data_IF_848556784753
#
_entry.id   IF_848556784753
#
_cell.length_a   1.000
_cell.length_b   1.000
_cell.length_c   1.000
_cell.angle_alpha   90.00
_cell.angle_beta   90.00
_cell.angle_gamma   90.00
#
_symmetry.space_group_name_H-M   'P 1'
#
loop_
_entity.id
_entity.type
_entity.pdbx_description
1 polymer ?
#
# COMPACT_ATOMS: atom_id res chain seq x y z
N UNK A 1 -8.98 35.53 0.66
CA UNK A 1 -10.45 35.15 0.77
C UNK A 1 -10.01 33.29 0.95
N UNK A 2 -10.57 33.44 2.48
CA UNK A 2 -10.49 32.04 3.11
C UNK A 2 -11.71 31.57 3.32
N UNK A 3 -11.74 30.65 2.76
CA UNK A 3 -13.29 29.56 2.82
C UNK A 3 -12.39 29.41 4.47
N UNK A 4 -13.93 28.82 5.05
CA UNK A 4 -13.46 28.70 6.53
C UNK A 4 -12.97 27.05 6.86
N UNK A 5 -11.73 27.04 7.27
CA UNK A 5 -11.56 25.36 7.29
C UNK A 5 -12.20 24.43 7.22
N UNK A 6 -13.24 24.41 8.14
CA UNK A 6 -14.31 23.40 8.43
C UNK A 6 -15.08 23.20 7.92
N UNK A 7 -15.19 24.54 6.80
CA UNK A 7 -16.46 24.17 5.90
C UNK A 7 -15.28 23.36 4.67
N UNK A 8 -14.42 23.52 4.08
CA UNK A 8 -13.60 22.91 3.68
C UNK A 8 -13.81 21.17 3.99
N UNK A 9 -13.16 21.20 4.67
CA UNK A 9 -12.90 19.63 5.45
C UNK A 9 -14.38 19.06 5.77
N UNK A 10 -15.59 19.76 5.58
CA UNK A 10 -17.29 19.06 5.26
C UNK A 10 -17.03 19.06 3.74
N UNK A 11 -16.90 19.73 3.14
CA UNK A 11 -16.88 19.13 1.36
C UNK A 11 -15.79 17.93 0.89
N UNK A 12 -15.22 17.79 1.73
CA UNK A 12 -13.95 16.87 1.74
C UNK A 12 -13.93 15.57 2.20
N UNK A 13 -14.92 15.27 3.52
CA UNK A 13 -15.41 14.11 3.97
C UNK A 13 -16.67 14.00 2.55
N UNK A 14 -17.38 14.11 2.62
CA UNK A 14 -18.81 14.41 1.34
C UNK A 14 -18.27 14.17 0.02
N UNK A 15 -17.54 14.58 -0.46
CA UNK A 15 -16.74 14.06 -1.67
C UNK A 15 -15.79 12.73 -1.61
N UNK A 16 -15.37 12.31 -0.20
CA UNK A 16 -14.91 11.06 0.05
C UNK A 16 -15.95 9.86 0.58
N UNK A 17 -17.14 10.25 1.07
CA UNK A 17 -18.39 9.75 1.53
C UNK A 17 -18.67 9.32 0.00
N UNK A 18 -18.87 10.20 -0.87
CA UNK A 18 -19.56 9.64 -2.54
C UNK A 18 -18.56 9.22 -3.04
N UNK A 19 -17.22 9.10 -2.80
CA UNK A 19 -16.11 8.23 -3.27
C UNK A 19 -16.24 7.19 -2.88
N UNK A 20 -16.37 6.79 -1.74
CA UNK A 20 -16.58 5.31 -1.25
C UNK A 20 -17.71 4.44 -0.97
N UNK A 21 -18.77 5.53 -1.38
CA UNK A 21 -20.38 4.46 -1.69
C UNK A 21 -20.31 4.11 -3.24
N UNK A 22 -19.43 4.83 -4.01
CA UNK A 22 -19.09 3.78 -5.74
C UNK A 22 -18.07 2.31 -5.26
N UNK A 23 -17.37 1.53 -4.41
CA UNK A 23 -16.19 1.42 -4.31
C UNK A 23 -17.11 -0.67 -4.40
N UNK A 24 -16.40 -0.82 -5.01
CA UNK A 24 -17.04 -2.12 -4.95
C UNK A 24 -16.44 -3.14 -3.97
N UNK A 25 -17.64 -4.00 -3.64
CA UNK A 25 -17.05 -5.10 -2.44
C UNK A 25 -17.33 -6.55 -2.75
N UNK A 26 -16.47 -7.35 -2.68
CA UNK A 26 -16.91 -8.79 -2.97
C UNK A 26 -15.52 -9.72 -2.80
N UNK A 27 -16.07 -11.26 -2.36
CA UNK A 27 -14.53 -12.22 -2.36
C UNK A 27 -13.33 -11.83 -3.56
N UNK A 28 -13.78 -11.30 -4.87
CA UNK A 28 -12.71 -11.07 -5.74
C UNK A 28 -12.39 -9.58 -6.50
N UNK A 29 -12.54 -8.95 -5.05
CA UNK A 29 -12.51 -7.43 -5.80
C UNK A 29 -10.52 -6.96 -4.78
N UNK A 30 -10.31 -6.34 -6.36
CA UNK A 30 -8.96 -5.52 -6.22
C UNK A 30 -9.50 -4.29 -5.64
N UNK A 31 -8.63 -3.54 -4.65
CA UNK A 31 -8.49 -2.41 -4.51
C UNK A 31 -7.49 -1.30 -5.10
N UNK A 32 -8.15 -0.21 -5.56
CA UNK A 32 -6.83 0.48 -6.30
C UNK A 32 -7.27 1.91 -5.98
N UNK A 33 -6.36 2.61 -5.10
CA UNK A 33 -6.34 4.24 -4.61
C UNK A 33 -5.36 4.61 -5.66
N UNK A 34 -5.97 5.66 -6.66
CA UNK A 34 -4.87 6.11 -7.77
C UNK A 34 -5.15 7.82 -7.35
N UNK A 35 -3.62 9.14 -8.07
CA UNK A 35 -4.14 9.93 -8.20
C UNK A 35 -4.58 10.17 -9.78
N UNK A 36 -5.14 10.82 -10.60
CA UNK A 36 -5.68 10.92 -11.92
C UNK A 36 -4.47 11.52 -12.60
N UNK A 37 -3.28 12.38 -11.49
CA UNK A 37 -2.29 12.71 -13.07
C UNK A 37 -1.40 11.23 -13.54
N UNK A 38 -1.63 10.54 -12.52
CA UNK A 38 -0.59 9.12 -13.02
C UNK A 38 -1.52 8.16 -13.83
N UNK A 39 -2.58 7.93 -13.77
CA UNK A 39 -3.96 7.14 -14.31
C UNK A 39 -4.69 7.93 -14.97
N UNK A 40 -4.62 7.59 -16.34
CA UNK A 40 -6.15 8.37 -17.26
C UNK A 40 -6.79 7.40 -17.50
N UNK A 41 -8.25 8.24 -17.43
CA UNK A 41 -9.64 7.47 -17.56
C UNK A 41 -9.16 5.87 -18.55
N UNK A 42 -8.61 6.12 -19.95
CA UNK A 42 -8.49 5.40 -20.95
C UNK A 42 -7.58 3.93 -20.09
N UNK A 43 -6.51 4.62 -19.63
CA UNK A 43 -5.76 3.07 -18.37
C UNK A 43 -6.53 2.74 -17.51
N UNK A 44 -7.07 3.29 -16.88
CA UNK A 44 -7.54 2.43 -15.93
C UNK A 44 -8.63 1.74 -16.47
N UNK A 45 -9.77 2.17 -17.71
CA UNK A 45 -10.68 1.22 -18.26
C UNK A 45 -9.63 -0.17 -18.70
N UNK A 46 -8.70 0.37 -19.01
CA UNK A 46 -7.67 -0.65 -19.14
C UNK A 46 -7.22 -2.01 -18.33
N UNK A 47 -7.44 -1.45 -17.32
CA UNK A 47 -6.74 -2.05 -16.07
C UNK A 47 -8.06 -2.65 -15.60
N UNK A 48 -9.12 -1.94 -15.50
CA UNK A 48 -10.20 -2.55 -15.52
C UNK A 48 -10.05 -3.81 -16.40
N UNK A 49 -9.89 -3.86 -17.79
CA UNK A 49 -10.07 -5.23 -18.48
C UNK A 49 -9.15 -6.05 -18.16
N UNK A 50 -7.80 -5.62 -18.00
CA UNK A 50 -6.92 -6.73 -17.49
C UNK A 50 -7.02 -7.75 -15.81
N UNK A 51 -7.91 -6.72 -15.47
CA UNK A 51 -8.05 -7.31 -13.88
C UNK A 51 -9.38 -8.41 -14.34
N UNK A 52 -10.85 -8.04 -15.12
CA UNK A 52 -11.50 -8.81 -15.58
C UNK A 52 -11.34 -10.17 -16.13
N UNK A 53 -10.06 -10.10 -17.15
CA UNK A 53 -9.57 -11.50 -17.89
C UNK A 53 -9.46 -12.14 -16.83
N UNK A 54 -9.09 -12.08 -15.72
CA UNK A 54 -8.35 -13.21 -14.54
C UNK A 54 -9.78 -13.49 -13.70
N UNK A 55 -10.93 -13.21 -13.80
CA UNK A 55 -12.06 -13.35 -13.22
C UNK A 55 -12.57 -12.54 -11.78
N UNK A 56 -11.67 -11.21 -11.60
CA UNK A 56 -11.56 -10.32 -10.53
C UNK A 56 -12.30 -9.29 -11.13
N UNK A 57 -12.20 -8.08 -10.41
CA UNK A 57 -13.33 -6.98 -10.22
C UNK A 57 -12.14 -5.98 -9.91
N UNK A 58 -12.07 -4.58 -10.53
CA UNK A 58 -11.43 -3.38 -9.75
C UNK A 58 -12.18 -2.87 -9.63
N UNK A 59 -11.79 -2.19 -8.08
CA UNK A 59 -12.53 -0.99 -7.39
C UNK A 59 -11.41 0.21 -7.27
N UNK A 60 -11.93 1.05 -7.72
CA UNK A 60 -10.30 2.24 -8.15
C UNK A 60 -11.57 3.26 -7.44
N UNK A 61 -10.29 4.04 -6.74
CA UNK A 61 -10.86 5.19 -6.11
C UNK A 61 -9.59 6.72 -6.96
N UNK A 62 -10.15 7.50 -6.96
CA UNK A 62 -9.35 8.36 -7.52
C UNK A 62 -9.21 9.44 -6.15
N UNK A 63 -7.96 9.99 -5.70
CA UNK A 63 -7.81 10.31 -4.68
C UNK A 63 -6.68 12.01 -5.00
N UNK A 64 -7.25 11.90 -6.38
CA UNK A 64 -6.53 13.76 -6.66
C UNK A 64 -7.65 14.96 -6.01
N UNK A 65 -6.91 15.80 -5.84
CA UNK A 65 -7.48 17.06 -4.88
C UNK A 65 -8.00 16.78 -3.45
N UNK A 66 -7.24 16.14 -3.09
CA UNK A 66 -7.22 15.74 -1.54
C UNK A 66 -6.43 15.97 -0.68
N UNK A 67 -6.71 17.01 0.03
CA UNK A 67 -5.67 17.36 0.91
C UNK A 67 -5.35 16.11 2.15
N UNK A 68 -3.74 15.37 2.40
CA UNK A 68 -3.73 14.64 2.87
C UNK A 68 -2.99 14.91 3.86
N UNK A 69 -3.59 15.05 5.56
CA UNK A 69 -2.67 15.32 6.38
C UNK A 69 -1.73 14.03 6.65
N UNK A 70 -0.17 14.40 7.05
CA UNK A 70 0.83 13.59 7.15
C UNK A 70 0.54 12.24 7.74
N UNK A 71 -0.30 11.43 8.72
CA UNK A 71 -0.34 10.90 9.32
C UNK A 71 -1.04 9.38 7.86
N UNK A 72 -1.77 9.60 6.99
CA UNK A 72 -2.27 9.22 5.95
C UNK A 72 -1.56 9.10 4.84
N UNK A 73 -0.55 9.89 4.76
CA UNK A 73 0.49 10.22 3.66
C UNK A 73 1.29 9.25 3.70
N UNK A 74 1.72 7.96 4.29
CA UNK A 74 2.75 7.12 4.02
C UNK A 74 1.97 6.00 3.23
N UNK A 75 1.20 6.57 2.36
CA UNK A 75 0.83 5.62 1.24
C UNK A 75 0.50 6.19 0.16
N UNK A 76 1.41 5.62 -0.75
CA UNK A 76 1.92 5.73 -2.56
C UNK A 76 1.39 6.36 -3.03
N UNK A 77 1.54 7.16 -4.34
CA UNK A 77 0.81 8.06 -5.08
C UNK A 77 -0.23 6.64 -5.72
N UNK A 78 0.25 5.52 -6.17
CA UNK A 78 -0.69 4.52 -5.93
C UNK A 78 -0.74 3.41 -4.89
N UNK A 79 -1.99 2.70 -4.42
CA UNK A 79 -2.05 1.68 -3.67
C UNK A 79 -2.62 0.29 -4.67
N UNK A 80 -2.12 -0.67 -4.36
CA UNK A 80 -3.02 -1.72 -4.58
C UNK A 80 -2.81 -2.44 -3.55
N UNK A 81 -4.35 -2.80 -3.25
CA UNK A 81 -4.53 -3.28 -2.10
C UNK A 81 -5.72 -4.32 -2.29
N UNK A 82 -5.11 -5.83 -2.09
CA UNK A 82 -5.51 -7.05 -2.48
C UNK A 82 -5.53 -7.78 -0.49
N UNK A 83 -7.02 -6.98 -0.38
CA UNK A 83 -7.62 -7.40 1.05
C UNK A 83 -8.24 -8.60 1.21
N UNK A 84 -9.19 -9.18 0.23
CA UNK A 84 -10.04 -10.03 0.26
C UNK A 84 -10.01 -11.70 0.44
N UNK A 85 -10.43 -12.46 0.57
CA UNK A 85 -10.19 -13.61 1.38
C UNK A 85 -10.14 -14.66 0.41
N UNK A 86 -11.22 -13.92 -1.27
CA UNK A 86 -10.59 -15.04 -2.19
C UNK A 86 -9.02 -14.99 -3.04
N UNK A 87 -8.76 -13.28 -3.03
CA UNK A 87 -7.49 -13.15 -3.03
C UNK A 87 -6.63 -14.00 -2.55
N UNK A 88 -6.31 -13.63 -1.17
CA UNK A 88 -5.80 -14.12 -0.04
C UNK A 88 -5.37 -15.55 -0.78
N UNK A 89 -6.38 -16.43 -0.59
CA UNK A 89 -6.78 -17.84 -0.65
C UNK A 89 -5.54 -18.12 -1.75
N UNK A 90 -5.83 -17.70 -3.15
CA UNK A 90 -4.92 -17.81 -4.20
C UNK A 90 -3.55 -17.35 -3.92
N UNK A 91 -2.69 -16.48 -3.00
CA UNK A 91 -1.54 -16.68 -2.58
C UNK A 91 -0.70 -17.37 -1.42
N UNK A 92 -2.20 -17.71 -0.75
CA UNK A 92 -1.94 -18.73 0.34
C UNK A 92 -1.59 -20.65 -0.46
N UNK A 93 -2.72 -20.56 -1.25
CA UNK A 93 -2.45 -21.72 -1.90
C UNK A 93 -1.03 -22.16 -2.63
N UNK A 94 -0.52 -20.80 -3.02
CA UNK A 94 0.66 -20.91 -3.40
C UNK A 94 1.06 -22.25 -4.48
N UNK A 95 0.04 -22.62 -5.67
CA UNK A 95 0.27 -22.76 -6.51
C UNK A 95 0.79 -22.40 -7.90
N UNK A 96 2.05 -22.11 -7.67
CA UNK A 96 3.05 -21.71 -8.16
C UNK A 96 2.77 -22.30 -10.22
N UNK A 97 2.49 -22.84 -10.22
CA UNK A 97 1.60 -23.71 -11.34
C UNK A 97 0.05 -22.57 -12.09
N UNK A 98 -0.24 -22.16 -11.35
CA UNK A 98 -1.55 -21.78 -11.46
C UNK A 98 -1.63 -20.29 -12.25
N UNK A 99 -2.30 -20.25 -13.42
CA UNK A 99 -1.84 -19.46 -14.32
C UNK A 99 -2.54 -17.83 -13.22
N UNK A 100 -3.52 -18.19 -12.68
CA UNK A 100 -4.23 -16.87 -12.19
C UNK A 100 -3.33 -16.63 -11.03
N UNK A 101 -2.21 -17.04 -10.38
CA UNK A 101 -0.91 -16.12 -9.49
C UNK A 101 -0.39 -15.57 -10.54
N UNK A 102 0.22 -15.97 -11.66
CA UNK A 102 1.16 -15.69 -13.09
C UNK A 102 0.20 -14.33 -13.45
N UNK A 103 -0.93 -14.57 -13.79
CA UNK A 103 -2.08 -13.34 -14.36
C UNK A 103 -1.80 -12.28 -12.69
N UNK A 104 -2.27 -12.24 -11.71
CA UNK A 104 -2.01 -11.73 -10.28
C UNK A 104 -0.87 -10.87 -10.68
N UNK A 105 0.36 -11.61 -10.85
CA UNK A 105 1.93 -11.07 -10.72
C UNK A 105 2.18 -9.93 -12.52
N UNK A 106 1.39 -10.37 -13.10
CA UNK A 106 1.02 -9.33 -14.45
C UNK A 106 0.47 -8.12 -14.08
N UNK A 107 -0.55 -8.29 -13.62
CA UNK A 107 -1.17 -7.53 -13.14
C UNK A 107 -0.62 -5.83 -12.35
N UNK A 108 -0.08 -6.69 -11.13
CA UNK A 108 0.59 -5.95 -10.24
C UNK A 108 1.96 -5.10 -11.16
N UNK A 109 2.43 -5.91 -11.98
CA UNK A 109 3.64 -5.15 -13.14
C UNK A 109 2.77 -3.84 -13.65
N UNK A 110 1.38 -4.40 -14.39
CA UNK A 110 0.67 -3.18 -15.10
C UNK A 110 0.72 -2.44 -14.89
N UNK A 111 -0.04 -2.35 -13.03
CA UNK A 111 -0.39 -1.14 -12.10
C UNK A 111 0.65 -0.33 -11.51
N UNK A 112 2.30 -0.72 -11.61
CA UNK A 112 3.82 -0.16 -11.51
C UNK A 112 3.68 0.05 -12.48
N UNK A 113 3.91 -0.25 -13.56
CA UNK A 113 4.39 0.49 -14.59
C UNK A 113 3.56 1.68 -15.13
N UNK A 114 2.73 1.65 -14.03
CA UNK A 114 1.88 3.24 -14.88
C UNK A 114 2.27 3.96 -14.02
N UNK A 115 2.66 3.94 -13.00
CA UNK A 115 3.43 5.19 -11.97
C UNK A 115 5.13 5.04 -11.94
N UNK A 116 5.86 4.23 -12.17
CA UNK A 116 6.93 3.81 -12.44
C UNK A 116 7.90 5.06 -13.78
N UNK A 117 8.91 5.71 -12.92
CA UNK A 117 9.60 6.81 -13.84
C UNK A 117 8.77 8.38 -13.80
N UNK A 118 7.46 8.19 -13.25
CA UNK A 118 6.72 9.74 -13.20
C UNK A 118 6.99 10.28 -11.94
N UNK A 119 7.22 11.52 -12.24
CA UNK A 119 6.93 12.40 -11.02
C UNK A 119 5.82 13.33 -10.38
N UNK A 120 5.61 12.89 -8.95
CA UNK A 120 4.66 13.52 -8.25
C UNK A 120 5.24 14.72 -7.89
N UNK A 121 4.24 15.69 -7.40
CA UNK A 121 4.60 17.15 -6.80
C UNK A 121 3.55 17.27 -5.38
N UNK A 122 4.36 17.06 -4.42
CA UNK A 122 3.68 17.34 -3.60
C UNK A 122 3.96 18.76 -2.62
N UNK A 123 2.56 19.28 -2.24
CA UNK A 123 2.50 20.96 -1.65
C UNK A 123 2.63 20.59 -0.48
N UNK A 124 3.63 21.34 0.22
CA UNK A 124 3.80 21.09 1.81
C UNK A 124 3.31 22.88 2.54
N UNK A 125 2.43 23.28 3.32
CA UNK A 125 2.42 24.74 3.82
C UNK A 125 4.27 25.51 3.84
N UNK A 126 4.96 24.88 3.27
CA UNK A 126 6.04 25.88 2.85
C UNK A 126 7.24 25.61 2.00
N UNK A 127 6.52 24.39 1.19
CA UNK A 127 7.68 23.92 0.24
C UNK A 127 6.86 23.09 -0.92
N UNK A 128 6.80 23.62 -1.85
CA UNK A 128 6.71 22.22 -3.53
C UNK A 128 8.23 21.90 -3.13
N UNK A 129 7.96 20.23 -3.39
CA UNK A 129 8.74 19.55 -4.06
C UNK A 129 8.30 18.18 -4.78
N UNK A 130 9.09 18.30 -5.75
CA UNK A 130 9.25 17.23 -6.66
C UNK A 130 9.46 15.79 -6.08
N UNK A 131 9.15 14.78 -6.54
CA UNK A 131 9.37 13.84 -6.11
C UNK A 131 9.57 12.19 -7.00
N UNK A 132 9.63 10.96 -6.64
CA UNK A 132 9.37 10.01 -8.04
C UNK A 132 8.16 9.27 -7.31
N UNK A 133 7.30 9.24 -8.31
CA UNK A 133 5.86 8.81 -7.68
C UNK A 133 6.19 7.21 -7.19
N UNK A 134 5.29 7.08 -6.53
CA UNK A 134 5.74 5.65 -5.60
C UNK A 134 4.39 4.73 -5.67
N UNK A 135 4.89 3.68 -5.79
CA UNK A 135 3.59 2.24 -5.65
C UNK A 135 3.69 1.27 -4.31
N UNK A 136 2.76 1.29 -3.73
CA UNK A 136 2.67 0.54 -2.59
C UNK A 136 1.68 -0.57 -2.76
N UNK A 137 2.11 -1.83 -2.33
CA UNK A 137 0.96 -3.01 -2.92
C UNK A 137 0.51 -3.43 -1.14
N UNK A 138 -0.35 -3.76 -1.28
CA UNK A 138 -0.88 -3.85 0.25
C UNK A 138 -1.78 -5.44 0.56
N UNK A 139 -1.32 -6.60 1.21
CA UNK A 139 -2.01 -7.64 0.65
C UNK A 139 -2.24 -7.50 2.22
N UNK A 140 -3.62 -7.86 2.86
CA UNK A 140 -3.85 -8.21 3.58
C UNK A 140 -4.53 -9.48 3.89
N UNK A 141 -3.72 -10.45 5.02
CA UNK A 141 -3.64 -11.93 4.92
C UNK A 141 -5.29 -12.11 6.03
N UNK A 142 -5.14 -11.24 7.13
CA UNK A 142 -5.98 -11.18 8.00
C UNK A 142 -6.03 -9.66 9.04
N UNK A 143 -6.81 -9.85 9.93
CA UNK A 143 -7.07 -8.41 10.78
C UNK A 143 -5.84 -7.98 11.52
N UNK A 144 -4.24 -9.16 11.72
CA UNK A 144 -3.48 -8.63 12.72
C UNK A 144 -2.00 -8.95 11.37
N UNK A 145 -2.68 -9.80 10.00
CA UNK A 145 -1.14 -9.39 9.38
C UNK A 145 -1.37 -9.12 7.91
N UNK A 146 -0.24 -8.53 7.24
CA UNK A 146 -0.27 -7.82 6.00
C UNK A 146 1.05 -8.36 5.67
N UNK A 147 1.29 -7.74 4.30
CA UNK A 147 2.52 -7.77 3.87
C UNK A 147 2.09 -6.52 2.82
N UNK A 148 3.19 -5.45 2.82
CA UNK A 148 3.40 -4.35 2.43
C UNK A 148 5.21 -4.11 1.57
N UNK A 149 4.53 -3.99 0.47
CA UNK A 149 5.83 -3.50 -0.51
C UNK A 149 5.67 -2.17 -1.13
N UNK A 150 7.03 -1.25 -0.64
CA UNK A 150 6.60 -0.44 -1.01
C UNK A 150 7.52 -0.21 -2.33
N UNK A 151 7.47 0.66 -3.25
CA UNK A 151 8.41 0.14 -4.45
C UNK A 151 9.24 1.38 -5.02
N UNK A 152 9.42 2.23 -3.62
CA UNK A 152 10.81 3.55 -4.10
C UNK A 152 12.21 2.61 -4.45
N UNK A 153 12.52 3.42 -5.88
CA UNK A 153 13.53 2.87 -6.17
C UNK A 153 13.76 1.18 -6.87
N UNK A 154 12.88 0.55 -6.99
CA UNK A 154 12.64 -0.68 -7.31
C UNK A 154 12.96 -0.24 -9.00
N UNK A 155 13.92 -1.68 -9.33
CA UNK A 155 13.83 -1.85 -11.13
C UNK A 155 12.57 -2.99 -11.24
N UNK A 156 12.30 -3.37 -12.40
CA UNK A 156 11.18 -4.34 -13.19
C UNK A 156 11.75 -5.68 -12.28
N UNK A 157 13.09 -5.93 -12.38
CA UNK A 157 13.95 -7.33 -12.32
C UNK A 157 13.54 -7.64 -10.56
N UNK A 158 14.23 -6.45 -9.89
CA UNK A 158 13.91 -6.12 -8.38
C UNK A 158 12.27 -6.73 -7.86
N UNK A 159 11.68 -5.31 -8.29
CA UNK A 159 9.89 -5.85 -8.54
C UNK A 159 9.78 -7.51 -8.74
N UNK A 160 10.15 -8.10 -9.38
CA UNK A 160 9.70 -9.40 -10.11
C UNK A 160 10.12 -10.30 -8.89
N UNK A 161 11.62 -10.26 -8.43
CA UNK A 161 12.10 -11.37 -7.30
C UNK A 161 11.39 -10.81 -5.63
N UNK A 162 10.70 -9.53 -5.66
CA UNK A 162 10.00 -9.44 -4.94
C UNK A 162 8.59 -10.04 -5.12
N UNK A 163 7.66 -10.22 -5.84
CA UNK A 163 6.55 -10.72 -6.25
C UNK A 163 7.04 -12.07 -6.07
N UNK A 164 7.95 -12.66 -6.53
CA UNK A 164 8.04 -14.01 -6.46
C UNK A 164 7.83 -14.73 -5.11
N UNK A 165 8.33 -13.87 -4.35
CA UNK A 165 8.68 -14.46 -2.66
C UNK A 165 7.72 -13.62 -1.73
N UNK A 166 6.13 -13.28 -2.61
CA UNK A 166 5.03 -12.72 -1.87
C UNK A 166 4.39 -13.98 -1.37
N UNK A 167 4.31 -15.22 -2.23
CA UNK A 167 3.85 -16.09 -1.73
C UNK A 167 3.83 -16.91 -0.32
N UNK A 168 5.51 -17.33 -0.83
CA UNK A 168 6.14 -17.62 0.63
C UNK A 168 6.19 -17.02 1.41
N UNK A 169 6.24 -15.65 1.54
CA UNK A 169 5.96 -15.37 2.66
C UNK A 169 4.46 -14.74 3.36
N UNK A 170 3.52 -15.21 2.61
CA UNK A 170 2.16 -14.51 3.00
C UNK A 170 1.71 -16.62 3.47
N UNK A 171 2.66 -17.74 3.37
CA UNK A 171 2.27 -18.28 3.55
C UNK A 171 2.90 -18.80 4.80
N UNK A 172 4.42 -18.44 5.25
CA UNK A 172 5.11 -18.46 6.31
C UNK A 172 4.73 -17.36 7.02
N UNK A 173 3.75 -16.18 7.02
CA UNK A 173 2.85 -15.55 7.87
C UNK A 173 2.32 -16.15 8.48
N UNK A 174 1.15 -17.31 7.65
CA UNK A 174 -0.25 -18.32 8.12
C UNK A 174 -0.29 -18.55 9.59
N UNK A 175 1.56 -18.81 9.87
CA UNK A 175 1.78 -19.01 11.83
C UNK A 175 2.47 -18.16 12.93
N UNK A 176 2.48 -17.16 11.76
CA UNK A 176 2.95 -16.57 13.10
C UNK A 176 2.17 -15.32 13.45
N UNK A 177 2.45 -14.49 14.60
CA UNK A 177 1.09 -13.47 14.58
C UNK A 177 1.71 -12.19 15.09
N UNK A 178 1.04 -11.21 14.55
CA UNK A 178 1.49 -9.56 14.79
C UNK A 178 2.88 -8.96 14.19
N UNK A 179 3.00 -9.89 12.92
CA UNK A 179 4.01 -9.26 12.33
C UNK A 179 3.81 -8.62 10.82
N UNK A 180 4.62 -8.11 10.67
CA UNK A 180 4.87 -7.23 9.68
C UNK A 180 5.80 -7.59 8.74
N UNK A 181 6.16 -8.07 7.24
CA UNK A 181 7.44 -7.91 6.33
C UNK A 181 7.48 -6.60 5.50
N UNK A 182 8.61 -6.31 5.39
CA UNK A 182 8.97 -5.50 4.81
C UNK A 182 10.17 -5.39 3.53
N UNK A 183 10.06 -5.10 2.37
CA UNK A 183 10.86 -5.52 1.60
C UNK A 183 11.97 -4.39 1.50
N UNK A 184 13.30 -5.02 1.50
CA UNK A 184 14.71 -3.64 1.66
C UNK A 184 14.94 -4.00 0.06
N UNK A 185 15.05 -2.64 -0.61
CA UNK A 185 15.16 -2.73 -2.29
C UNK A 185 16.72 -2.85 -2.47
N UNK A 186 17.49 -2.52 -1.39
CA UNK A 186 19.11 -2.69 -1.27
C UNK A 186 20.00 -4.20 -1.46
N UNK A 187 19.21 -4.77 -0.29
CA UNK A 187 19.61 -6.08 -0.01
C UNK A 187 18.94 -7.26 -0.78
N UNK A 188 17.87 -6.98 -1.43
CA UNK A 188 16.82 -7.52 -1.99
C UNK A 188 16.35 -8.84 -1.24
N UNK A 189 15.93 -8.22 0.20
CA UNK A 189 15.57 -9.00 1.33
C UNK A 189 14.42 -8.70 2.05
N UNK A 190 13.67 -10.13 2.20
CA UNK A 190 12.60 -9.09 2.89
C UNK A 190 13.29 -9.44 4.14
N UNK A 191 12.45 -8.36 5.01
CA UNK A 191 13.03 -8.28 6.56
C UNK A 191 11.69 -8.46 7.23
N UNK A 192 11.53 -9.04 8.67
CA UNK A 192 10.59 -9.22 9.87
C UNK A 192 10.50 -7.95 10.48
N UNK A 193 9.33 -7.35 10.98
CA UNK A 193 9.24 -6.32 11.59
C UNK A 193 7.41 -6.95 12.53
N UNK A 194 8.57 -7.16 13.77
CA UNK A 194 7.46 -7.36 14.99
C UNK A 194 6.89 -6.00 15.43
N UNK A 195 5.44 -6.12 15.18
CA UNK A 195 4.57 -4.91 15.51
C UNK A 195 3.99 -5.32 16.99
N UNK A 196 4.44 -4.13 17.76
CA UNK A 196 4.16 -4.69 19.46
C UNK A 196 2.42 -3.37 19.13
N UNK A 197 1.25 -4.20 18.97
CA UNK A 197 0.05 -3.62 18.96
C UNK A 197 -0.46 -2.83 20.24
N UNK A 198 0.53 -3.36 21.80
CA UNK A 198 0.41 -2.98 23.09
C UNK A 198 1.05 -1.54 22.95
N UNK A 199 2.03 -1.78 22.52
CA UNK A 199 2.85 0.10 22.17
C UNK A 199 2.10 1.11 21.67
N UNK A 200 1.67 0.44 20.46
CA UNK A 200 0.84 1.44 19.04
C UNK A 200 -0.25 1.65 20.07
N UNK A 201 -0.94 0.79 20.89
CA UNK A 201 -2.08 1.40 21.55
C UNK A 201 -2.04 2.07 22.70
N UNK A 202 -1.19 2.02 23.31
CA UNK A 202 -1.13 3.15 24.52
C UNK A 202 0.07 4.40 24.25
N UNK A 203 0.29 4.52 22.75
CA UNK A 203 1.11 5.71 22.62
C UNK A 203 0.10 6.08 21.28
N UNK A 204 -0.89 5.67 21.22
CA UNK A 204 -1.95 6.67 20.36
C UNK A 204 -2.59 7.76 21.16
N UNK A 205 -2.35 8.52 22.60
CA UNK A 205 -2.38 9.56 22.93
C UNK A 205 -0.97 10.52 22.76
N UNK A 206 0.51 10.17 21.97
CA UNK A 206 1.12 10.94 21.77
C UNK A 206 0.77 11.50 20.12
N UNK A 207 1.31 13.08 20.57
CA UNK A 207 1.23 14.02 19.66
C UNK A 207 2.06 14.35 18.57
N UNK A 208 3.15 12.71 18.50
CA UNK A 208 4.21 13.33 17.69
C UNK A 208 4.80 12.10 17.19
N UNK A 209 4.60 12.54 15.57
CA UNK A 209 5.43 11.64 14.87
C UNK A 209 6.72 11.10 15.24
N UNK A 210 7.09 10.02 15.54
CA UNK A 210 8.64 9.03 15.50
C UNK A 210 8.92 8.87 14.62
N UNK A 211 9.63 9.26 13.49
CA UNK A 211 9.99 8.75 12.18
C UNK A 211 10.54 7.31 12.07
N UNK A 212 10.36 6.20 11.13
CA UNK A 212 10.74 5.09 11.24
C UNK A 212 12.33 4.95 11.30
N UNK A 213 13.29 5.44 11.23
CA UNK A 213 14.12 5.21 11.88
C UNK A 213 14.75 5.41 13.28
N UNK A 214 13.64 6.30 13.70
CA UNK A 214 13.54 6.56 15.34
C UNK A 214 13.22 5.38 15.74
N UNK A 215 12.01 5.17 15.25
CA UNK A 215 11.58 4.17 16.21
C UNK A 215 12.11 2.25 16.02
N UNK A 216 12.92 2.47 14.77
CA UNK A 216 13.79 1.26 14.54
C UNK A 216 14.95 1.25 15.64
N UNK A 217 15.46 2.61 15.76
CA UNK A 217 16.32 2.58 16.84
C UNK A 217 16.40 2.69 18.05
N UNK A 218 15.01 2.98 18.86
CA UNK A 218 14.54 2.77 19.88
C UNK A 218 14.19 1.09 20.43
N UNK A 219 13.79 0.66 18.78
CA UNK A 219 13.70 -1.24 19.30
C UNK A 219 15.07 -1.63 19.25
N UNK A 220 16.62 -0.95 19.03
CA UNK A 220 17.66 -1.39 18.77
C UNK A 220 18.26 -1.35 20.16
N UNK A 221 18.12 -0.17 20.67
CA UNK A 221 18.32 -0.06 22.17
C UNK A 221 17.46 -0.74 23.10
N UNK A 222 16.07 -1.26 22.91
CA UNK A 222 15.58 -2.10 24.17
C UNK A 222 15.74 -3.58 23.68
N UNK A 223 16.32 -3.85 22.33
CA UNK A 223 16.96 -5.19 22.44
C UNK A 223 18.30 -5.35 23.28
N UNK A 224 19.11 -4.13 23.25
CA UNK A 224 20.22 -4.19 23.36
C UNK A 224 20.51 -4.04 25.39
N UNK A 225 19.24 -3.53 25.71
CA UNK A 225 19.20 -3.26 27.33
C UNK A 225 19.66 -1.88 27.51
N UNK A 226 20.08 -1.01 26.74
CA UNK A 226 20.37 0.63 27.06
C UNK A 226 19.85 1.17 27.79
N UNK A 227 18.11 1.01 27.43
CA UNK A 227 17.31 1.62 27.85
C UNK A 227 16.57 1.13 29.41
N UNK A 228 16.89 1.51 30.44
CA UNK A 228 17.06 1.04 31.58
C UNK A 228 15.90 2.08 32.64
#
# INVERSE_FOLDING_TARGET
>A
MQKDLNTYLVEMEKIMAERRSKLKSGPNVIQLRYLSQHISPAELAQLETETEALGLQLSAMDRSGIMQNSISSLSGDLVLMLTEPGITGILLSGLMTNGLYDGLKALIISFWSKVNGKQTVSQTARTIREHPASFNLSIKIDENRSVELKTENLDEKALGVALDKISDIVKDLGNQKNTLMLFDPLDIKWTQVMVDIDYLKQHQKLTREIPLEEYLEELRRKESGELK
#
